data_IF_897778451527
#
_entry.id   IF_897778451527
#
_cell.length_a   1.000
_cell.length_b   1.000
_cell.length_c   1.000
_cell.angle_alpha   90.00
_cell.angle_beta   90.00
_cell.angle_gamma   90.00
#
_symmetry.space_group_name_H-M   'P 1'
#
loop_
_entity.id
_entity.type
_entity.pdbx_description
1 polymer ?
#
# COMPACT_ATOMS: atom_id res chain seq x y z
N UNK A 1 -9.07 22.76 9.02
CA UNK A 1 -7.94 22.85 8.04
C UNK A 1 -6.50 21.83 8.20
N UNK A 2 -6.47 20.98 7.50
CA UNK A 2 -4.79 20.23 7.20
C UNK A 2 -5.48 19.06 6.41
N UNK A 3 -4.95 19.76 5.28
CA UNK A 3 -5.30 18.72 3.45
C UNK A 3 -4.08 18.17 3.08
N UNK A 4 -2.85 18.76 4.29
CA UNK A 4 -1.47 18.62 3.48
C UNK A 4 -1.27 16.59 3.49
N UNK A 5 -1.13 16.02 4.35
CA UNK A 5 -1.05 14.78 4.61
C UNK A 5 -2.06 13.70 3.52
N UNK A 6 -3.12 13.96 3.32
CA UNK A 6 -4.34 13.23 2.70
C UNK A 6 -3.22 13.22 1.01
N UNK A 7 -2.65 14.39 0.68
CA UNK A 7 -2.10 14.67 -0.96
C UNK A 7 -1.15 13.56 -0.80
N UNK A 8 -0.39 13.88 -0.25
CA UNK A 8 0.91 13.02 0.17
C UNK A 8 0.93 11.55 0.36
N UNK A 9 -0.49 11.08 0.74
CA UNK A 9 -0.76 9.80 0.67
C UNK A 9 -1.19 9.15 -1.03
N UNK A 10 -2.30 9.93 -1.50
CA UNK A 10 -2.79 10.03 -3.03
C UNK A 10 -1.72 9.80 -3.50
N UNK A 11 -0.76 10.89 -4.10
CA UNK A 11 0.73 10.39 -4.51
C UNK A 11 1.74 8.99 -4.62
N UNK A 12 1.70 9.08 -3.03
CA UNK A 12 2.43 7.55 -3.11
C UNK A 12 2.03 6.59 -3.80
N UNK A 13 0.56 6.49 -3.49
CA UNK A 13 -0.49 5.24 -3.39
C UNK A 13 -0.48 5.39 -5.43
N UNK A 14 -0.71 6.43 -5.68
CA UNK A 14 -0.03 6.29 -7.57
C UNK A 14 0.78 5.87 -7.60
N UNK A 15 2.10 6.58 -7.40
CA UNK A 15 3.24 5.98 -7.60
C UNK A 15 3.29 3.83 -7.77
N UNK A 16 2.51 3.60 -6.36
CA UNK A 16 2.61 2.15 -5.86
C UNK A 16 2.21 1.48 -7.37
N UNK A 17 0.83 2.16 -7.71
CA UNK A 17 -0.07 1.60 -8.70
C UNK A 17 0.52 1.69 -9.95
N UNK A 18 1.63 2.53 -9.99
CA UNK A 18 2.63 2.73 -11.38
C UNK A 18 3.16 1.75 -12.05
N UNK A 19 3.97 0.97 -10.16
CA UNK A 19 5.03 -0.04 -10.23
C UNK A 19 4.04 -1.42 -10.39
N UNK A 20 3.25 -1.68 -9.53
CA UNK A 20 2.61 -3.05 -9.69
C UNK A 20 1.31 -3.75 -10.29
N UNK A 21 1.12 -1.92 -11.39
CA UNK A 21 -0.43 -1.97 -11.89
C UNK A 21 -1.93 -1.82 -10.97
N UNK A 22 -2.45 -1.25 -11.06
CA UNK A 22 -3.79 -1.03 -10.59
C UNK A 22 -4.80 -2.03 -9.99
N UNK A 23 -4.54 -2.98 -10.50
CA UNK A 23 -5.31 -4.47 -10.04
C UNK A 23 -4.82 -4.87 -8.70
N UNK A 24 -3.38 -4.94 -8.43
CA UNK A 24 -2.13 -5.49 -7.30
C UNK A 24 -2.07 -4.29 -6.29
N UNK A 25 -3.20 -3.39 -6.36
CA UNK A 25 -3.20 -2.23 -4.97
C UNK A 25 -4.34 -2.12 -4.44
N UNK A 26 -4.73 -2.84 -3.11
CA UNK A 26 -5.77 -2.88 -2.72
C UNK A 26 -5.61 -1.55 -1.48
N UNK A 27 -6.67 -0.66 -1.66
CA UNK A 27 -6.82 0.77 -0.27
C UNK A 27 -8.02 0.77 0.24
N UNK A 28 -9.12 0.14 -0.33
CA UNK A 28 -10.48 0.01 0.50
C UNK A 28 -9.97 -0.86 1.77
N UNK A 29 -10.89 -0.66 2.68
CA UNK A 29 -10.50 -0.84 4.16
C UNK A 29 -11.63 -2.10 4.26
N UNK A 30 -12.52 -2.57 3.64
CA UNK A 30 -13.24 -4.10 2.96
C UNK A 30 -12.29 -4.79 2.56
N UNK A 31 -12.08 -4.50 1.09
CA UNK A 31 -11.07 -5.80 0.58
C UNK A 31 -9.72 -5.72 1.21
N UNK A 32 -8.88 -5.08 1.96
CA UNK A 32 -7.62 -5.20 2.75
C UNK A 32 -8.09 -5.99 4.28
N UNK A 33 -9.15 -6.00 4.73
CA UNK A 33 -9.62 -6.43 6.18
C UNK A 33 -8.67 -8.34 6.11
N UNK A 34 -9.08 -8.67 5.47
CA UNK A 34 -8.19 -10.21 5.49
C UNK A 34 -7.26 -10.19 5.72
N UNK A 35 -5.90 -9.05 5.03
CA UNK A 35 -4.82 -9.21 5.57
C UNK A 35 -3.94 -8.36 6.71
N UNK A 36 -5.25 -7.67 7.17
CA UNK A 36 -5.26 -6.71 8.25
C UNK A 36 -5.49 -7.32 9.38
N UNK A 37 -6.01 -8.89 9.70
CA UNK A 37 -6.50 -9.26 10.54
C UNK A 37 -5.92 -10.66 11.04
N UNK A 38 -4.85 -10.50 11.89
CA UNK A 38 -4.07 -11.91 12.53
C UNK A 38 -5.00 -13.29 12.38
N UNK A 39 -4.62 -14.29 12.31
CA UNK A 39 -5.05 -14.99 12.29
C UNK A 39 -5.66 -16.15 13.82
N UNK A 40 -4.79 -15.62 14.70
CA UNK A 40 -5.20 -16.13 16.13
C UNK A 40 -5.73 -15.08 16.62
N UNK A 41 -4.84 -13.88 16.48
CA UNK A 41 -5.23 -12.94 17.46
C UNK A 41 -4.36 -11.54 16.96
N UNK A 42 -5.00 -10.29 17.17
CA UNK A 42 -4.57 -9.29 16.16
C UNK A 42 -5.15 -8.68 15.04
N UNK A 43 -5.44 -7.25 15.12
CA UNK A 43 -5.72 -6.30 14.17
C UNK A 43 -5.22 -4.59 13.80
N UNK A 44 -4.67 -4.50 12.22
CA UNK A 44 -4.91 -3.04 12.67
C UNK A 44 -4.68 -2.26 11.39
N UNK A 45 -4.51 -0.49 10.79
CA UNK A 45 -4.78 -0.19 10.15
C UNK A 45 -3.41 0.12 8.97
N UNK A 46 -3.60 -0.17 7.97
CA UNK A 46 -2.73 -0.43 6.53
C UNK A 46 -3.04 0.81 5.47
N UNK A 47 -2.14 2.03 4.86
CA UNK A 47 -2.91 2.57 4.08
C UNK A 47 -2.88 1.89 2.66
N UNK A 48 -2.47 0.54 2.71
CA UNK A 48 -2.50 -0.34 1.30
C UNK A 48 -2.15 -1.95 1.56
N UNK A 49 -2.41 -2.74 0.74
CA UNK A 49 -1.80 -3.69 0.87
C UNK A 49 -1.50 -3.95 -1.25
N UNK A 50 -0.13 -4.23 -0.97
CA UNK A 50 0.43 -4.23 -2.51
C UNK A 50 0.50 -5.72 -3.03
N UNK A 51 0.65 -6.09 -4.04
CA UNK A 51 0.76 -7.30 -4.53
C UNK A 51 1.98 -7.58 -5.30
N UNK A 52 3.08 -7.47 -5.63
CA UNK A 52 4.26 -7.61 -7.11
C UNK A 52 4.22 -8.83 -7.37
N UNK A 53 3.75 -8.77 -8.49
CA UNK A 53 3.69 -10.14 -9.66
C UNK A 53 5.27 -10.64 -10.02
N UNK A 54 6.36 -10.06 -9.82
CA UNK A 54 7.42 -10.11 -9.88
C UNK A 54 8.43 -9.23 -8.82
N UNK A 55 9.75 -10.00 -8.89
CA UNK A 55 10.83 -9.91 -8.34
C UNK A 55 11.37 -8.56 -8.12
N UNK A 56 11.33 -7.85 -9.26
CA UNK A 56 11.44 -7.03 -9.84
C UNK A 56 10.45 -5.75 -9.46
N UNK A 57 9.08 -5.65 -9.11
CA UNK A 57 8.06 -5.29 -8.44
C UNK A 57 8.30 -5.18 -7.33
N UNK A 58 8.75 -6.22 -6.45
CA UNK A 58 8.83 -6.56 -4.99
C UNK A 58 10.08 -5.20 -4.58
N UNK A 59 11.02 -5.64 -5.29
CA UNK A 59 12.19 -4.36 -5.14
C UNK A 59 12.07 -3.02 -5.47
N UNK A 60 11.28 -2.50 -6.39
CA UNK A 60 11.07 -1.53 -7.26
C UNK A 60 9.67 -0.86 -5.43
N UNK A 61 9.36 -1.74 -5.22
CA UNK A 61 8.20 -1.12 -3.73
C UNK A 61 8.79 -1.09 -2.80
N UNK A 62 10.15 -2.00 -2.50
CA UNK A 62 11.04 -1.58 -1.47
C UNK A 62 11.48 -0.61 -1.34
N UNK A 63 12.40 -0.23 -2.39
CA UNK A 63 12.61 1.20 -2.68
C UNK A 63 12.14 2.68 -2.49
N UNK A 64 10.68 2.15 -3.11
CA UNK A 64 9.68 3.04 -2.52
C UNK A 64 9.39 3.65 -1.39
N UNK A 65 9.26 2.30 -0.30
CA UNK A 65 9.21 3.01 0.60
C UNK A 65 10.30 3.33 1.81
N UNK A 66 11.40 2.77 1.18
CA UNK A 66 12.90 3.54 2.11
C UNK A 66 12.76 5.49 1.36
N UNK A 67 12.69 5.32 0.34
CA UNK A 67 12.62 6.73 -0.23
C UNK A 67 11.88 7.72 0.39
N UNK A 68 10.54 7.81 1.47
CA UNK A 68 9.39 8.19 1.91
C UNK A 68 9.95 7.78 3.45
N UNK A 69 10.80 7.39 4.12
CA UNK A 69 11.54 7.90 5.30
C UNK A 69 11.56 9.11 5.97
#
# INVERSE_FOLDING_TARGET
>A
MSSAPTDTHKTFLADLARLVGPSHLLTDPAKTQRYRKGFRSGQGEALAVVFPGTLLELWRVLNALRRRR
#
